data_IF_159329351041
#
_entry.id   IF_159329351041
#
_cell.length_a   1.000
_cell.length_b   1.000
_cell.length_c   1.000
_cell.angle_alpha   90.00
_cell.angle_beta   90.00
_cell.angle_gamma   90.00
#
_symmetry.space_group_name_H-M   'P 1'
#
loop_
_entity.id
_entity.type
_entity.pdbx_description
1 polymer ?
#
# COMPACT_ATOMS: atom_id res chain seq x y z
N UNK A 1 18.09 18.28 9.75
CA UNK A 1 17.82 16.97 8.98
C UNK A 1 16.48 16.17 9.28
N UNK A 2 15.88 15.77 8.36
CA UNK A 2 14.77 14.61 7.90
C UNK A 2 14.69 13.83 7.43
N UNK A 3 15.30 12.69 8.20
CA UNK A 3 15.43 11.32 7.54
C UNK A 3 14.07 11.21 6.86
N UNK A 4 14.22 10.29 5.61
CA UNK A 4 13.23 9.88 5.17
C UNK A 4 12.92 8.54 5.75
N UNK A 5 11.45 8.07 5.98
CA UNK A 5 10.76 6.55 6.38
C UNK A 5 11.57 5.46 5.07
N UNK A 6 12.74 4.82 5.41
CA UNK A 6 12.73 3.39 4.83
C UNK A 6 11.72 2.96 4.66
N UNK A 7 11.02 2.55 4.26
CA UNK A 7 9.63 1.33 3.70
C UNK A 7 10.47 0.54 3.66
N UNK A 8 10.99 -0.13 4.70
CA UNK A 8 11.77 -1.10 4.99
C UNK A 8 11.13 -2.47 4.47
N UNK A 9 11.73 -3.78 3.75
CA UNK A 9 11.10 -4.90 3.32
C UNK A 9 9.90 -5.82 4.44
N UNK A 10 9.93 -4.96 5.73
CA UNK A 10 9.26 -5.42 6.89
C UNK A 10 7.53 -5.15 6.34
N UNK A 11 7.63 -3.62 6.11
CA UNK A 11 5.98 -3.37 5.51
C UNK A 11 5.23 -3.79 4.61
N UNK A 12 6.62 -4.50 3.59
CA UNK A 12 5.62 -5.51 2.22
C UNK A 12 5.42 -6.59 2.80
N UNK A 13 6.33 -7.55 3.83
CA UNK A 13 5.73 -8.61 4.22
C UNK A 13 4.66 -8.57 4.86
N UNK A 14 4.08 -7.42 6.07
CA UNK A 14 3.31 -7.40 6.90
C UNK A 14 1.99 -6.94 5.76
N UNK A 15 2.15 -6.30 4.80
CA UNK A 15 1.01 -5.93 3.50
C UNK A 15 0.89 -7.27 3.08
N UNK A 16 1.63 -8.08 2.48
CA UNK A 16 1.10 -9.13 1.96
C UNK A 16 0.60 -10.56 2.81
N UNK A 17 0.58 -10.42 4.11
CA UNK A 17 -0.02 -10.73 5.10
C UNK A 17 -1.64 -10.55 5.36
N UNK A 18 -1.97 -9.60 5.14
CA UNK A 18 -2.84 -8.73 5.58
C UNK A 18 -3.94 -9.06 3.97
N UNK A 19 -3.27 -9.18 2.72
CA UNK A 19 -3.84 -9.43 1.58
C UNK A 19 -4.32 -10.82 1.48
N UNK A 20 -3.13 -11.99 2.05
CA UNK A 20 -3.26 -12.86 1.90
C UNK A 20 -5.28 -13.09 2.79
N UNK A 21 -5.34 -12.79 4.19
CA UNK A 21 -6.42 -12.78 5.18
C UNK A 21 -7.62 -12.29 4.09
N UNK A 22 -7.77 -11.18 3.57
CA UNK A 22 -8.75 -10.71 2.88
C UNK A 22 -9.02 -11.60 1.25
N UNK A 23 -8.10 -12.34 0.76
CA UNK A 23 -8.43 -13.17 -0.39
C UNK A 23 -8.57 -14.49 -0.10
N UNK A 24 -8.17 -14.79 1.19
CA UNK A 24 -8.94 -16.37 1.72
C UNK A 24 -10.42 -16.25 2.12
N UNK A 25 -10.67 -15.01 2.75
CA UNK A 25 -11.57 -14.67 3.71
C UNK A 25 -13.30 -14.08 2.70
N UNK A 26 -12.36 -13.61 1.41
CA UNK A 26 -13.27 -13.65 0.05
C UNK A 26 -13.59 -14.82 -0.81
N UNK A 27 -12.55 -16.05 -0.77
CA UNK A 27 -12.39 -17.20 -1.23
C UNK A 27 -13.95 -18.20 -1.03
N UNK A 28 -14.20 -18.68 -2.05
CA UNK A 28 -15.26 -19.60 -1.33
C UNK A 28 -14.53 -20.83 -1.27
N UNK A 29 -13.04 -21.24 -0.56
CA UNK A 29 -12.19 -21.79 0.16
C UNK A 29 -13.31 -22.06 1.57
N UNK A 30 -13.42 -21.23 2.18
CA UNK A 30 -13.88 -21.20 3.37
C UNK A 30 -15.24 -20.59 3.60
N UNK A 31 -16.26 -21.29 3.95
CA UNK A 31 -17.75 -20.73 5.26
C UNK A 31 -17.59 -19.82 5.86
N UNK A 32 -17.69 -18.56 5.66
CA UNK A 32 -17.86 -17.77 6.83
C UNK A 32 -16.79 -16.71 6.74
N UNK A 33 -15.88 -16.56 8.35
CA UNK A 33 -15.04 -15.91 8.84
C UNK A 33 -14.12 -16.28 9.34
N UNK A 34 -12.51 -16.11 9.42
CA UNK A 34 -12.11 -16.77 10.60
C UNK A 34 -12.24 -17.03 11.76
N UNK A 35 -12.31 -18.34 12.81
CA UNK A 35 -12.49 -18.24 13.93
C UNK A 35 -10.79 -17.86 14.97
N UNK A 36 -10.96 -17.40 15.66
CA UNK A 36 -9.77 -17.09 16.50
C UNK A 36 -9.81 -17.63 18.39
N UNK A 37 -9.00 -18.46 18.64
CA UNK A 37 -8.96 -18.95 19.58
C UNK A 37 -7.39 -18.49 20.50
N UNK A 38 -7.41 -17.60 21.35
CA UNK A 38 -6.44 -16.80 22.08
C UNK A 38 -6.43 -17.09 23.53
N UNK A 39 -4.95 -17.75 23.82
CA UNK A 39 -5.05 -18.41 25.48
C UNK A 39 -3.84 -17.80 25.57
N UNK A 40 -3.73 -17.84 27.20
CA UNK A 40 -2.49 -17.60 28.28
C UNK A 40 -3.03 -15.66 28.54
N UNK A 41 -2.31 -15.32 29.45
CA UNK A 41 -2.67 -14.08 30.06
C UNK A 41 -2.12 -12.72 28.96
N UNK A 42 -3.27 -12.78 28.35
CA UNK A 42 -2.66 -11.37 27.12
C UNK A 42 -2.68 -9.86 27.90
N UNK A 43 -3.20 -10.12 28.92
CA UNK A 43 -3.67 -8.38 29.63
C UNK A 43 -1.81 -8.22 30.27
N UNK A 44 -0.99 -9.62 30.21
CA UNK A 44 0.48 -8.95 30.86
C UNK A 44 1.72 -7.95 29.61
N UNK A 45 0.69 -8.38 28.37
CA UNK A 45 1.35 -7.49 26.80
C UNK A 45 0.45 -6.31 26.62
N UNK A 46 -0.51 -5.71 27.45
CA UNK A 46 -1.38 -4.75 26.89
C UNK A 46 -1.26 -3.58 27.55
N UNK A 47 -0.48 -2.51 26.40
CA UNK A 47 0.27 -1.27 26.71
C UNK A 47 1.72 -1.25 27.32
N UNK A 48 2.35 -2.47 27.76
CA UNK A 48 4.06 -2.09 27.77
C UNK A 48 4.00 -2.55 26.34
N UNK A 49 5.77 -1.55 26.16
CA UNK A 49 6.51 -1.46 24.93
C UNK A 49 7.66 -1.83 25.02
N UNK A 50 8.10 -2.02 25.94
CA UNK A 50 9.38 -2.98 26.36
C UNK A 50 9.44 -3.85 27.66
N UNK A 51 9.92 -5.24 27.18
CA UNK A 51 10.36 -5.97 28.51
C UNK A 51 8.71 -7.00 28.41
N UNK A 52 8.06 -7.43 27.62
CA UNK A 52 6.92 -8.12 27.97
C UNK A 52 7.24 -9.40 28.00
N UNK A 53 6.47 -10.46 29.15
CA UNK A 53 6.20 -11.80 29.41
C UNK A 53 5.51 -12.17 28.37
N UNK A 54 6.10 -12.91 27.32
CA UNK A 54 5.32 -13.56 26.17
C UNK A 54 4.98 -15.08 26.40
N UNK A 55 5.67 -15.44 27.54
CA UNK A 55 5.37 -16.58 27.71
C UNK A 55 3.80 -17.70 28.11
N UNK A 56 3.76 -18.40 26.82
CA UNK A 56 2.16 -18.95 27.30
C UNK A 56 1.05 -18.38 26.42
N UNK A 57 1.55 -17.03 25.71
CA UNK A 57 0.85 -16.44 25.18
C UNK A 57 0.56 -17.14 23.66
N UNK A 58 -0.44 -17.44 23.10
CA UNK A 58 -0.92 -18.13 21.96
C UNK A 58 -2.02 -17.78 21.31
N UNK A 59 -2.72 -17.81 19.94
CA UNK A 59 -3.34 -17.81 19.19
C UNK A 59 -3.55 -19.27 18.04
N UNK A 60 -4.89 -19.57 18.01
CA UNK A 60 -5.24 -20.56 17.45
C UNK A 60 -6.19 -20.03 15.96
N UNK A 61 -6.08 -20.49 15.00
CA UNK A 61 -6.60 -19.97 13.62
C UNK A 61 -7.41 -20.91 13.17
N UNK A 62 -8.96 -21.13 13.04
CA UNK A 62 -9.75 -22.13 12.63
C UNK A 62 -10.81 -21.55 11.59
N UNK A 63 -11.09 -22.10 10.13
CA UNK A 63 -12.05 -21.69 9.68
C UNK A 63 -12.80 -22.97 9.09
N UNK A 64 -14.37 -22.86 8.77
CA UNK A 64 -15.36 -24.11 8.32
C UNK A 64 -14.57 -24.25 6.70
N UNK A 65 -14.27 -25.45 6.22
CA UNK A 65 -14.11 -25.78 4.90
C UNK A 65 -15.23 -25.63 4.67
N UNK A 66 -14.85 -25.28 3.02
CA UNK A 66 -15.84 -25.82 1.54
C UNK A 66 -16.59 -27.62 1.91
N UNK A 67 -17.97 -27.61 2.15
CA UNK A 67 -17.72 -29.30 2.63
C UNK A 67 -17.73 -29.49 3.59
N UNK A 68 -17.15 -29.06 4.76
CA UNK A 68 -16.89 -29.64 6.08
C UNK A 68 -18.23 -28.75 6.70
N UNK A 69 -18.90 -29.65 8.11
CA UNK A 69 -19.46 -28.35 8.98
C UNK A 69 -18.76 -28.28 10.40
N UNK A 70 -18.01 -28.38 10.54
CA UNK A 70 -17.21 -28.35 11.34
C UNK A 70 -15.94 -27.39 11.25
N UNK A 71 -15.47 -26.57 12.63
CA UNK A 71 -14.00 -26.13 12.43
C UNK A 71 -13.26 -26.65 12.47
N UNK A 72 -12.09 -26.43 10.69
CA UNK A 72 -11.09 -26.85 11.10
C UNK A 72 -10.19 -26.10 11.57
N UNK A 73 -9.49 -26.53 12.30
CA UNK A 73 -8.32 -25.67 13.84
C UNK A 73 -7.47 -25.75 13.19
N UNK A 74 -6.04 -24.34 13.09
CA UNK A 74 -4.50 -24.85 12.89
C UNK A 74 -4.32 -25.26 13.94
N UNK A 75 -2.65 -24.99 13.87
CA UNK A 75 -2.08 -25.43 15.46
C UNK A 75 -2.02 -23.95 16.09
N UNK A 76 -1.88 -24.38 17.57
CA UNK A 76 -1.92 -22.95 18.18
C UNK A 76 -0.52 -22.87 18.17
N UNK A 77 -0.19 -21.09 17.94
CA UNK A 77 0.97 -20.51 17.81
C UNK A 77 1.80 -19.93 18.96
N UNK A 78 2.09 -19.63 19.46
CA UNK A 78 3.24 -18.75 20.83
C UNK A 78 3.80 -18.36 20.20
N UNK A 79 3.52 -16.62 20.76
CA UNK A 79 4.13 -15.66 21.08
C UNK A 79 5.75 -15.84 20.94
N UNK A 80 5.82 -16.50 22.19
CA UNK A 80 6.95 -16.68 22.84
C UNK A 80 8.18 -17.65 21.44
N UNK A 81 7.76 -18.51 20.81
CA UNK A 81 8.76 -19.42 19.47
C UNK A 81 8.71 -18.05 18.46
N UNK A 82 7.69 -17.21 18.36
CA UNK A 82 8.47 -16.10 16.73
C UNK A 82 9.77 -15.11 17.36
N UNK A 83 10.77 -15.65 16.85
CA UNK A 83 12.39 -15.17 16.85
C UNK A 83 11.85 -13.76 15.71
N UNK A 84 11.59 -14.18 14.43
CA UNK A 84 11.93 -13.62 13.40
C UNK A 84 10.53 -12.37 12.92
N UNK A 85 10.51 -11.24 14.09
CA UNK A 85 10.19 -9.47 14.04
C UNK A 85 10.10 -8.90 13.03
N UNK A 86 9.72 -9.03 11.27
CA UNK A 86 10.34 -8.33 10.42
C UNK A 86 9.27 -7.03 10.54
N UNK A 87 8.73 -6.30 11.63
CA UNK A 87 7.65 -5.45 11.30
C UNK A 87 7.65 -4.69 12.78
N UNK A 88 7.91 -3.39 12.49
CA UNK A 88 7.40 -2.42 13.72
C UNK A 88 5.88 -2.52 14.63
N UNK A 89 5.23 -3.28 13.91
CA UNK A 89 3.85 -3.56 14.69
C UNK A 89 3.88 -4.64 15.48
N UNK A 90 4.83 -5.09 15.48
CA UNK A 90 5.34 -6.53 16.55
C UNK A 90 5.14 -5.66 18.18
N UNK A 91 6.32 -4.61 17.92
CA UNK A 91 5.74 -3.65 19.05
C UNK A 91 4.51 -3.07 19.07
N UNK A 92 3.82 -2.47 18.11
CA UNK A 92 2.86 -1.76 18.70
C UNK A 92 1.37 -2.62 17.88
N UNK A 93 1.29 -3.29 17.79
CA UNK A 93 0.15 -4.14 18.03
C UNK A 93 0.32 -5.75 18.02
N UNK A 94 1.11 -6.30 18.77
CA UNK A 94 1.29 -7.93 18.69
C UNK A 94 0.41 -8.68 18.59
N UNK A 95 -0.78 -8.61 19.08
CA UNK A 95 -2.07 -9.34 18.91
C UNK A 95 -2.61 -9.47 17.35
N UNK A 96 -2.52 -8.35 16.98
CA UNK A 96 -2.85 -8.44 15.05
C UNK A 96 -1.52 -9.29 14.45
N UNK A 97 -0.64 -9.02 14.44
CA UNK A 97 0.34 -9.39 14.25
C UNK A 97 0.83 -10.67 14.04
N UNK A 98 0.43 -11.65 15.21
CA UNK A 98 0.57 -12.91 15.34
C UNK A 98 -1.28 -13.55 14.76
N UNK A 99 -1.87 -12.86 14.46
CA UNK A 99 -3.06 -13.23 13.85
C UNK A 99 -3.29 -13.40 11.74
N UNK A 100 -2.59 -12.51 11.80
CA UNK A 100 -1.82 -12.60 10.75
C UNK A 100 -1.11 -13.64 9.97
N UNK A 101 -0.26 -14.07 11.29
CA UNK A 101 1.04 -15.11 10.79
C UNK A 101 -0.21 -16.36 11.23
N UNK A 102 -0.83 -16.40 11.89
CA UNK A 102 -1.76 -17.58 12.22
C UNK A 102 -2.80 -17.91 10.66
N UNK A 103 -3.55 -16.60 10.62
CA UNK A 103 -4.18 -16.71 8.89
C UNK A 103 -3.12 -17.47 7.94
N UNK A 104 -1.85 -17.06 7.62
CA UNK A 104 -0.89 -17.18 6.50
C UNK A 104 -0.87 -18.78 6.78
N UNK A 105 -0.21 -19.42 8.31
CA UNK A 105 -0.08 -20.98 8.19
C UNK A 105 -1.01 -21.72 7.96
N UNK A 106 -2.59 -21.36 8.34
CA UNK A 106 -3.39 -22.10 8.42
C UNK A 106 -4.17 -22.06 6.55
N UNK A 107 -3.74 -21.33 6.22
CA UNK A 107 -4.27 -21.05 4.61
C UNK A 107 -3.21 -21.97 3.92
N UNK A 108 -1.93 -22.10 3.95
CA UNK A 108 -0.73 -22.79 3.29
C UNK A 108 -1.00 -23.72 3.65
N UNK A 109 -1.49 -24.66 4.80
CA UNK A 109 -1.90 -25.97 5.10
C UNK A 109 -3.66 -26.26 4.51
N UNK A 110 -4.24 -25.74 4.27
CA UNK A 110 -5.53 -26.10 4.04
C UNK A 110 -6.34 -25.62 2.97
N UNK A 111 -6.00 -24.22 2.61
CA UNK A 111 -6.30 -23.78 0.89
C UNK A 111 -4.54 -23.54 0.24
N UNK A 112 -3.98 -24.23 0.15
CA UNK A 112 -2.53 -24.07 -1.09
C UNK A 112 -2.84 -23.22 -2.02
N UNK A 113 -4.45 -23.71 -2.79
CA UNK A 113 -4.65 -23.57 -4.20
C UNK A 113 -5.24 -21.55 -4.23
N UNK A 114 -5.91 -21.15 -3.37
CA UNK A 114 -5.71 -19.79 -2.95
C UNK A 114 -4.43 -19.06 -2.93
N UNK A 115 -3.30 -19.76 -2.42
CA UNK A 115 -2.19 -18.77 -2.65
C UNK A 115 -1.91 -19.20 -3.58
N UNK A 116 -1.63 -20.07 -4.35
CA UNK A 116 -0.85 -20.09 -5.84
C UNK A 116 -1.90 -19.50 -6.97
N UNK A 117 -2.61 -18.93 -6.66
CA UNK A 117 -3.41 -18.34 -7.51
C UNK A 117 -3.96 -18.90 -8.55
N UNK A 118 -4.21 -20.43 -8.47
CA UNK A 118 -5.08 -21.32 -9.34
C UNK A 118 -6.48 -21.23 -9.24
N UNK A 119 -6.97 -20.28 -9.44
CA UNK A 119 -8.74 -20.41 -9.47
C UNK A 119 -9.38 -20.80 -10.82
N UNK A 120 -9.60 -21.55 -10.98
CA UNK A 120 -10.12 -21.30 -12.57
C UNK A 120 -12.09 -20.35 -12.31
N UNK A 121 -12.04 -20.21 -13.15
CA UNK A 121 -13.22 -19.34 -13.40
C UNK A 121 -15.11 -19.75 -13.07
N UNK A 122 -14.85 -21.26 -12.30
CA UNK A 122 -15.90 -21.91 -12.61
C UNK A 122 -16.63 -22.05 -11.12
N UNK A 123 -16.08 -21.78 -10.38
CA UNK A 123 -16.34 -22.16 -8.72
C UNK A 123 -17.02 -21.17 -8.20
N UNK A 124 -17.49 -19.86 -8.55
CA UNK A 124 -18.12 -19.10 -7.92
C UNK A 124 -19.77 -19.03 -7.83
N UNK A 125 -20.68 -20.62 -7.10
CA UNK A 125 -21.74 -20.73 -7.16
C UNK A 125 -22.11 -19.52 -6.05
N UNK A 126 -23.65 -19.18 -7.00
CA UNK A 126 -24.27 -17.95 -6.64
C UNK A 126 -25.34 -17.90 -5.22
N UNK A 127 -24.58 -17.66 -4.31
CA UNK A 127 -25.09 -17.62 -3.32
C UNK A 127 -26.63 -16.28 -2.88
N UNK A 128 -27.63 -16.92 -2.63
CA UNK A 128 -28.73 -15.99 -2.48
C UNK A 128 -28.95 -15.38 -1.03
N UNK A 129 -29.03 -14.11 -0.93
CA UNK A 129 -29.04 -12.96 -0.05
C UNK A 129 -30.42 -12.89 0.50
N UNK A 130 -29.78 -12.50 1.96
CA UNK A 130 -31.12 -12.63 2.88
C UNK A 130 -31.15 -11.06 3.71
N UNK A 131 -32.11 -10.65 3.41
CA UNK A 131 -32.37 -8.79 3.72
C UNK A 131 -32.55 -8.74 5.20
N UNK A 132 -31.59 -7.53 5.56
CA UNK A 132 -32.28 -7.14 7.29
C UNK A 132 -32.58 -5.27 7.12
N UNK A 133 -33.28 -5.03 6.84
CA UNK A 133 -33.77 -4.08 7.43
C UNK A 133 -35.72 -3.70 7.11
N UNK A 134 -36.27 -3.37 8.70
CA UNK A 134 -37.86 -3.75 9.01
C UNK A 134 -37.94 -2.40 8.69
N UNK A 135 -39.21 -2.03 8.03
CA UNK A 135 -40.34 -0.86 8.22
C UNK A 135 -41.89 -1.30 7.44
N UNK A 136 -42.63 -0.62 8.02
CA UNK A 136 -43.94 -1.69 8.28
C UNK A 136 -44.76 -1.50 6.98
N UNK A 137 -45.65 -2.64 6.84
CA UNK A 137 -46.93 -3.20 6.41
C UNK A 137 -47.40 -2.52 5.24
N UNK A 138 -47.82 -3.07 4.34
CA UNK A 138 -49.23 -3.37 3.86
C UNK A 138 -49.11 -4.73 2.58
N UNK A 139 -49.99 -5.98 3.19
CA UNK A 139 -49.81 -7.39 2.38
C UNK A 139 -50.20 -7.33 0.88
N UNK A 140 -50.02 -7.43 -0.74
CA UNK A 140 -50.40 -8.30 -1.62
C UNK A 140 -49.26 -8.72 -2.14
N UNK A 141 -49.61 -9.78 -2.46
CA UNK A 141 -48.66 -11.43 -2.87
C UNK A 141 -48.78 -11.57 -4.48
N UNK A 142 -48.36 -10.51 -5.30
CA UNK A 142 -47.72 -10.72 -6.54
C UNK A 142 -47.01 -9.65 -6.94
N UNK A 143 -45.73 -10.18 -7.68
CA UNK A 143 -44.32 -9.01 -8.55
C UNK A 143 -43.31 -8.71 -7.34
N UNK A 144 -42.48 -9.23 -7.16
CA UNK A 144 -41.20 -8.63 -6.46
C UNK A 144 -39.94 -9.58 -6.95
N UNK A 145 -39.47 -9.48 -8.23
CA UNK A 145 -38.24 -9.98 -8.79
C UNK A 145 -37.21 -9.20 -9.38
N UNK A 146 -36.28 -8.53 -8.84
CA UNK A 146 -34.94 -7.61 -9.53
C UNK A 146 -34.36 -6.40 -8.94
N UNK A 147 -34.73 -6.26 -7.87
CA UNK A 147 -33.95 -4.90 -7.18
C UNK A 147 -32.90 -5.50 -6.15
N UNK A 148 -32.41 -6.56 -5.61
CA UNK A 148 -31.13 -6.99 -4.45
C UNK A 148 -29.87 -7.20 -5.34
N UNK A 149 -29.93 -7.80 -6.80
CA UNK A 149 -28.98 -7.65 -7.55
C UNK A 149 -27.75 -6.43 -7.64
N UNK A 150 -29.17 -5.50 -8.01
CA UNK A 150 -28.49 -4.80 -8.33
C UNK A 150 -27.49 -3.45 -7.81
N UNK A 151 -27.78 -3.46 -6.41
CA UNK A 151 -27.10 -2.78 -5.41
C UNK A 151 -25.69 -3.53 -5.08
N UNK A 152 -25.31 -4.36 -4.52
CA UNK A 152 -24.49 -5.09 -4.75
C UNK A 152 -23.41 -5.04 -6.19
N UNK A 153 -23.40 -5.61 -7.11
CA UNK A 153 -23.07 -4.99 -8.02
C UNK A 153 -22.60 -3.58 -8.53
N UNK A 154 -23.55 -2.38 -7.99
CA UNK A 154 -23.07 -0.86 -8.08
C UNK A 154 -22.18 -1.19 -6.79
N UNK A 155 -22.24 -1.22 -5.96
CA UNK A 155 -21.11 -1.14 -4.87
C UNK A 155 -19.71 -1.74 -4.94
N UNK A 156 -19.47 -2.89 -5.60
CA UNK A 156 -18.82 -3.13 -6.72
C UNK A 156 -17.65 -3.06 -7.65
N UNK A 157 -18.88 -2.46 -8.26
CA UNK A 157 -18.40 -1.27 -9.77
C UNK A 157 -17.95 -0.08 -9.51
N UNK A 158 -18.39 0.51 -8.33
CA UNK A 158 -18.05 1.68 -7.40
C UNK A 158 -16.53 1.79 -6.91
N UNK A 159 -16.36 0.45 -6.15
CA UNK A 159 -14.82 -0.03 -5.49
C UNK A 159 -13.78 -0.26 -6.96
N UNK A 160 -14.28 -0.68 -7.76
CA UNK A 160 -13.76 -1.12 -9.18
C UNK A 160 -13.27 0.43 -9.54
N UNK A 161 -14.30 1.08 -10.09
CA UNK A 161 -14.15 2.05 -10.35
C UNK A 161 -12.97 3.13 -9.42
N UNK A 162 -13.35 3.16 -8.35
CA UNK A 162 -12.25 4.10 -7.51
C UNK A 162 -10.89 3.23 -7.63
N UNK A 163 -10.96 2.32 -7.53
CA UNK A 163 -9.31 1.54 -7.74
C UNK A 163 -8.83 1.59 -9.16
N UNK A 164 -9.49 1.89 -10.23
CA UNK A 164 -9.29 2.06 -11.12
C UNK A 164 -8.53 3.86 -11.37
N UNK A 165 -9.42 4.77 -10.82
CA UNK A 165 -9.30 6.21 -10.72
C UNK A 165 -8.05 6.38 -9.97
N UNK A 166 -8.15 6.22 -9.22
CA UNK A 166 -6.62 5.78 -8.11
C UNK A 166 -5.26 5.21 -9.18
N UNK A 167 -5.62 4.39 -9.67
CA UNK A 167 -4.59 3.98 -11.00
C UNK A 167 -4.24 4.97 -11.87
N UNK A 168 -4.73 5.47 -12.73
CA UNK A 168 -5.03 6.40 -13.17
C UNK A 168 -4.74 7.84 -13.05
N UNK A 169 -4.45 7.90 -11.72
CA UNK A 169 -3.84 9.21 -10.98
C UNK A 169 -2.17 8.85 -10.91
N UNK A 170 -2.00 7.38 -10.47
CA UNK A 170 -0.84 7.06 -10.55
C UNK A 170 -0.27 7.27 -11.79
N UNK A 171 -0.50 6.64 -12.75
CA UNK A 171 -0.02 7.11 -14.16
C UNK A 171 0.09 7.87 -14.37
N UNK A 172 -0.83 9.27 -14.35
CA UNK A 172 -0.82 10.74 -14.37
C UNK A 172 0.37 11.49 -13.36
N UNK A 173 0.54 11.03 -12.02
CA UNK A 173 1.56 11.65 -11.33
C UNK A 173 3.40 11.02 -12.12
N UNK A 174 2.99 9.47 -12.63
CA UNK A 174 4.63 8.88 -13.22
C UNK A 174 4.75 9.86 -14.56
N UNK A 175 4.04 9.96 -15.21
CA UNK A 175 3.76 10.60 -16.91
C UNK A 175 4.18 12.41 -16.31
N UNK A 176 4.21 12.90 -15.39
CA UNK A 176 4.22 14.11 -15.19
C UNK A 176 5.77 14.68 -15.03
N UNK A 177 5.71 15.26 -16.61
CA UNK A 177 7.28 15.91 -16.54
C UNK A 177 7.53 16.86 -16.94
N UNK A 178 6.26 17.84 -16.24
CA UNK A 178 6.93 18.79 -16.40
C UNK A 178 6.46 19.78 -14.64
N UNK A 179 6.51 21.55 -14.51
CA UNK A 179 5.91 21.80 -13.28
C UNK A 179 4.27 21.98 -13.28
N UNK A 180 3.96 22.18 -14.66
CA UNK A 180 2.25 22.54 -15.01
C UNK A 180 1.65 21.48 -14.84
N UNK A 181 1.99 20.17 -15.61
CA UNK A 181 1.51 18.99 -15.58
C UNK A 181 1.35 18.33 -13.84
N UNK A 182 2.59 18.66 -13.20
CA UNK A 182 3.00 17.82 -11.79
C UNK A 182 1.69 18.77 -11.05
N UNK A 183 1.41 19.98 -11.04
CA UNK A 183 0.57 20.72 -10.10
C UNK A 183 -0.95 20.51 -10.43
N UNK A 184 -1.38 20.10 -11.72
CA UNK A 184 -2.37 20.69 -12.25
C UNK A 184 -3.17 18.59 -11.93
N UNK A 185 -2.15 17.59 -11.99
CA UNK A 185 -2.46 16.21 -10.98
C UNK A 185 -2.58 16.54 -9.92
N UNK A 186 -1.65 17.57 -9.28
CA UNK A 186 -1.93 17.44 -7.53
C UNK A 186 -3.38 18.09 -7.40
N UNK A 187 -3.86 19.19 -8.46
CA UNK A 187 -5.41 19.76 -7.93
C UNK A 187 -6.17 18.98 -8.54
N UNK A 188 -6.12 17.83 -9.58
CA UNK A 188 -7.13 16.95 -9.66
C UNK A 188 -7.60 15.91 -8.39
N UNK A 189 -6.38 15.46 -7.78
CA UNK A 189 -6.41 14.67 -6.71
C UNK A 189 -7.04 15.50 -5.58
N UNK A 190 -6.94 16.47 -5.23
CA UNK A 190 -7.90 17.29 -4.10
C UNK A 190 -9.56 17.45 -5.02
N UNK A 191 -9.26 17.54 -6.01
CA UNK A 191 -11.02 18.03 -6.31
C UNK A 191 -11.34 16.68 -6.25
N UNK A 192 -10.91 15.13 -6.62
CA UNK A 192 -11.03 13.84 -6.83
C UNK A 192 -11.35 13.15 -5.01
N UNK A 193 -10.79 14.17 -3.80
CA UNK A 193 -11.23 13.67 -2.95
C UNK A 193 -12.26 13.02 -1.83
N UNK A 194 -13.33 13.50 -2.58
CA UNK A 194 -14.54 12.80 -1.89
C UNK A 194 -14.73 11.56 -2.72
N UNK A 195 -14.24 11.31 -3.70
CA UNK A 195 -14.23 9.98 -4.52
C UNK A 195 -13.64 9.40 -4.02
N UNK A 196 -12.29 9.26 -3.73
CA UNK A 196 -10.89 8.29 -3.10
C UNK A 196 -11.03 7.90 -2.29
N UNK A 197 -11.49 8.34 -1.11
CA UNK A 197 -11.50 8.04 0.51
C UNK A 197 -10.48 8.51 1.27
N UNK A 198 -10.12 8.64 2.38
CA UNK A 198 -9.23 9.42 3.19
C UNK A 198 -7.59 8.64 3.16
N UNK A 199 -7.52 7.37 2.21
CA UNK A 199 -5.91 6.84 2.20
C UNK A 199 -5.54 6.99 0.93
N UNK A 200 -6.60 6.76 0.13
CA UNK A 200 -6.33 6.80 -1.30
C UNK A 200 -5.20 8.41 -1.65
N UNK A 201 -6.32 8.74 -0.96
CA UNK A 201 -6.34 10.47 -1.19
C UNK A 201 -4.92 11.21 -0.97
N UNK A 202 -4.56 10.87 0.44
CA UNK A 202 -3.37 10.65 1.11
C UNK A 202 -2.20 10.00 0.46
N UNK A 203 -2.30 8.83 -0.17
CA UNK A 203 -0.92 8.60 -0.84
C UNK A 203 -1.19 8.90 -2.09
N UNK A 204 -1.95 9.13 -3.22
CA UNK A 204 -1.58 9.95 -3.71
C UNK A 204 -1.39 11.22 -3.81
N UNK A 205 -1.86 12.38 -3.15
CA UNK A 205 -1.11 13.56 -2.78
C UNK A 205 -0.03 13.54 -2.45
N UNK A 206 0.78 12.55 -1.38
CA UNK A 206 1.67 12.57 -0.93
C UNK A 206 3.06 12.11 -2.63
N UNK A 207 2.47 11.44 -3.42
CA UNK A 207 3.42 10.60 -4.79
C UNK A 207 3.26 11.91 -5.51
N UNK A 208 2.05 13.09 -5.53
CA UNK A 208 2.04 13.51 -6.82
C UNK A 208 2.94 14.94 -5.94
N UNK A 209 3.23 15.46 -4.47
CA UNK A 209 4.00 16.58 -3.82
C UNK A 209 5.38 15.69 -4.59
N UNK A 210 5.57 14.20 -4.16
CA UNK A 210 6.99 13.67 -4.27
C UNK A 210 7.48 14.13 -6.23
N UNK A 211 6.30 13.97 -6.72
CA UNK A 211 6.96 13.90 -8.06
C UNK A 211 6.81 15.29 -8.46
N UNK A 212 5.94 16.53 -7.99
CA UNK A 212 6.32 18.10 -8.15
C UNK A 212 7.75 18.24 -7.81
N UNK A 213 8.06 17.94 -6.57
CA UNK A 213 9.48 17.81 -6.35
C UNK A 213 10.72 17.80 -7.11
N UNK A 214 10.75 16.39 -7.50
CA UNK A 214 11.74 16.09 -8.27
C UNK A 214 11.61 16.90 -9.88
N UNK A 215 10.41 16.90 -10.07
CA UNK A 215 10.43 17.59 -11.39
C UNK A 215 10.78 19.51 -11.47
N UNK A 216 10.50 19.62 -10.62
CA UNK A 216 11.22 21.15 -9.78
C UNK A 216 12.51 21.00 -9.83
N UNK A 217 13.09 19.73 -9.05
CA UNK A 217 14.97 20.12 -8.89
C UNK A 217 15.32 19.82 -10.18
N UNK A 218 14.80 18.85 -11.08
CA UNK A 218 15.34 18.39 -12.22
C UNK A 218 15.25 19.81 -13.30
N UNK A 219 14.12 20.76 -13.60
CA UNK A 219 13.82 22.02 -13.97
C UNK A 219 14.90 23.19 -13.35
N UNK A 220 15.30 22.72 -12.17
CA UNK A 220 15.97 24.17 -11.91
C UNK A 220 17.55 23.39 -12.19
N UNK A 221 18.01 22.34 -11.52
CA UNK A 221 19.74 22.08 -12.21
C UNK A 221 19.54 22.56 -14.19
N UNK A 222 18.84 21.53 -14.83
CA UNK A 222 18.85 21.90 -16.15
C UNK A 222 18.86 23.18 -16.56
N UNK A 223 17.95 24.34 -15.64
CA UNK A 223 18.11 25.88 -15.81
C UNK A 223 19.33 26.18 -15.70
N UNK A 224 20.24 25.77 -14.71
CA UNK A 224 21.19 26.41 -14.24
C UNK A 224 22.19 25.75 -15.04
N UNK A 225 22.44 24.64 -15.63
CA UNK A 225 23.08 24.24 -16.73
C UNK A 225 23.25 25.13 -17.92
N UNK A 226 21.91 25.00 -17.99
CA UNK A 226 21.47 26.09 -19.59
C UNK A 226 21.85 27.31 -19.93
N UNK A 227 22.23 27.83 -18.53
CA UNK A 227 22.30 29.54 -18.54
C UNK A 227 23.42 29.36 -17.87
N UNK A 228 24.73 28.85 -18.00
CA UNK A 228 26.17 28.59 -17.55
C UNK A 228 26.53 28.98 -18.86
N UNK A 229 27.16 30.27 -18.74
CA UNK A 229 28.04 30.92 -19.83
C UNK A 229 28.92 30.36 -20.54
N UNK A 230 29.95 30.67 -21.25
CA UNK A 230 30.69 30.30 -22.12
C UNK A 230 32.32 29.91 -21.56
N UNK A 231 32.51 29.42 -21.50
CA UNK A 231 34.60 28.61 -20.35
C UNK A 231 35.39 29.51 -20.03
N UNK A 232 35.31 30.99 -21.39
CA UNK A 232 35.93 31.99 -21.19
C UNK A 232 35.65 33.16 -20.65
N UNK A 233 34.66 33.29 -19.95
CA UNK A 233 33.46 34.34 -19.24
C UNK A 233 34.35 34.34 -17.84
N UNK A 234 34.52 36.03 -17.72
CA UNK A 234 35.25 35.57 -16.07
C UNK A 234 34.77 35.39 -14.55
N UNK A 235 33.17 35.21 -15.11
CA UNK A 235 32.52 34.36 -13.83
C UNK A 235 31.86 32.84 -13.96
N UNK A 236 32.46 32.29 -15.24
CA UNK A 236 32.12 30.93 -15.75
C UNK A 236 32.29 29.86 -14.73
N UNK A 237 33.29 30.06 -13.96
CA UNK A 237 33.75 28.82 -13.10
C UNK A 237 33.19 28.90 -11.72
N UNK A 238 33.08 30.69 -10.99
CA UNK A 238 32.02 30.38 -10.41
C UNK A 238 30.85 30.05 -10.78
N UNK A 239 30.02 30.28 -11.95
CA UNK A 239 29.22 29.51 -12.03
C UNK A 239 28.83 28.03 -12.10
N UNK A 240 29.76 27.51 -12.98
CA UNK A 240 30.15 26.26 -12.75
C UNK A 240 30.17 26.01 -11.69
N UNK A 241 30.84 25.91 -10.64
CA UNK A 241 30.54 25.89 -8.89
C UNK A 241 29.58 25.96 -8.27
N UNK A 242 28.69 26.98 -8.22
CA UNK A 242 27.02 26.98 -8.27
C UNK A 242 26.17 26.08 -8.79
N UNK A 243 26.36 25.38 -10.00
CA UNK A 243 25.66 24.71 -10.74
C UNK A 243 25.77 22.86 -10.29
N UNK A 244 26.84 22.78 -9.54
CA UNK A 244 27.89 21.56 -9.09
C UNK A 244 26.64 21.60 -7.87
N UNK A 245 27.04 22.60 -6.97
CA UNK A 245 26.29 23.24 -5.63
C UNK A 245 24.67 22.61 -5.72
N UNK A 246 24.39 23.54 -6.48
CA UNK A 246 22.64 23.35 -7.17
C UNK A 246 22.24 21.47 -7.32
N UNK A 247 22.71 21.03 -8.03
CA UNK A 247 22.77 19.30 -8.26
C UNK A 247 22.89 18.81 -7.18
N UNK A 248 23.97 19.45 -6.42
CA UNK A 248 24.69 18.46 -4.89
C UNK A 248 23.10 18.51 -3.77
N UNK A 249 22.83 19.84 -3.88
CA UNK A 249 21.31 20.37 -3.24
C UNK A 249 20.23 19.41 -3.81
N UNK A 250 19.58 19.76 -5.34
CA UNK A 250 18.72 18.65 -5.36
C UNK A 250 18.90 17.17 -5.17
N UNK A 251 19.90 16.30 -4.86
CA UNK A 251 20.38 14.77 -5.27
C UNK A 251 19.10 14.04 -4.02
N UNK A 252 18.56 15.07 -3.37
CA UNK A 252 17.52 14.41 -2.79
C UNK A 252 15.76 14.11 -3.31
N UNK A 253 15.31 15.12 -4.09
CA UNK A 253 14.55 15.01 -4.87
C UNK A 253 14.84 14.52 -6.27
N UNK A 254 16.01 14.16 -6.77
CA UNK A 254 16.34 13.79 -8.11
C UNK A 254 16.35 12.25 -8.04
N UNK A 255 16.86 11.75 -6.63
CA UNK A 255 17.22 10.27 -6.95
C UNK A 255 18.12 10.26 -7.42
N UNK A 256 18.94 9.01 -7.07
CA UNK A 256 20.46 8.53 -7.48
C UNK A 256 20.77 8.35 -9.13
N UNK A 257 19.36 8.02 -10.01
CA UNK A 257 19.98 8.07 -11.42
C UNK A 257 19.79 9.14 -12.22
N UNK A 258 18.48 10.05 -11.66
CA UNK A 258 19.11 11.26 -12.53
C UNK A 258 20.15 12.31 -12.30
N UNK A 259 20.45 12.12 -10.75
CA UNK A 259 21.62 13.30 -10.32
C UNK A 259 22.67 12.77 -10.53
N UNK A 260 23.30 10.90 -11.12
CA UNK A 260 24.02 10.16 -11.63
C UNK A 260 24.33 11.33 -12.97
N UNK A 261 23.31 10.92 -13.98
CA UNK A 261 23.30 11.41 -15.32
C UNK A 261 23.59 13.01 -15.14
N UNK A 262 23.30 14.01 -14.31
CA UNK A 262 23.34 15.32 -14.49
C UNK A 262 24.86 15.54 -13.87
N UNK A 263 25.66 14.50 -13.53
CA UNK A 263 26.82 14.74 -12.81
C UNK A 263 27.87 14.45 -13.51
N UNK A 264 27.30 13.35 -14.34
CA UNK A 264 28.53 13.13 -15.70
C UNK A 264 28.69 13.86 -16.82
N UNK A 265 26.95 14.68 -16.74
CA UNK A 265 27.32 15.88 -18.08
C UNK A 265 28.42 17.07 -17.29
N UNK A 266 27.84 17.28 -16.10
CA UNK A 266 28.65 18.23 -15.54
C UNK A 266 30.43 17.66 -15.27
N UNK A 267 30.55 16.56 -15.11
CA UNK A 267 31.87 15.70 -14.77
C UNK A 267 32.80 15.94 -16.11
N UNK A 268 32.05 15.57 -17.90
CA UNK A 268 32.21 16.25 -18.78
C UNK A 268 32.41 17.34 -19.26
N UNK A 269 31.75 18.54 -18.78
CA UNK A 269 32.01 19.92 -19.17
C UNK A 269 33.46 20.27 -18.22
N UNK A 270 33.38 20.28 -17.16
CA UNK A 270 34.47 20.76 -16.22
C UNK A 270 35.41 21.11 -16.25
N UNK A 271 36.32 20.16 -17.49
CA UNK A 271 37.63 20.85 -18.29
C UNK A 271 37.65 22.21 -18.75
N UNK A 272 36.58 22.01 -19.37
CA UNK A 272 36.34 23.69 -20.05
C UNK A 272 36.15 24.84 -19.00
N UNK A 273 35.37 24.68 -17.94
CA UNK A 273 35.23 25.65 -16.95
C UNK A 273 36.35 25.89 -16.04
N UNK A 274 37.15 24.94 -15.48
CA UNK A 274 37.95 24.82 -14.38
C UNK A 274 39.48 24.43 -15.05
N UNK A 275 40.19 25.57 -16.29
CA UNK A 275 41.58 25.22 -16.55
C UNK A 275 41.71 26.24 -16.26
#
# INVERSE_FOLDING_TARGET
>A
MPVTPDTSLDDIHAAADRQLNACISSSSAIQGRFHYEYGGDWEKIAGQKDGRDELGLYIRVGAVLRGEADITWGEPIYLADITTRNSPLWKTAPKQQIAYLAVKYWARLYCPEVILGVYSPDEVEPRTEKEINPAPQRVSLAEISGDSVATAVSARESAVNIDSVADEFRDRIDAAEDIDAAKAVGEDINQAKATLGSALYTELKNKATQRYHRVNARNKVEATINSLPSAGEPDAADLFTKAEATLTAARRHLGDELYEQFRVTLDDMKPEYVG
#
